data_IF_332153683442
#
_entry.id   IF_332153683442
#
_cell.length_a   1.000
_cell.length_b   1.000
_cell.length_c   1.000
_cell.angle_alpha   90.00
_cell.angle_beta   90.00
_cell.angle_gamma   90.00
#
_symmetry.space_group_name_H-M   'P 1'
#
loop_
_entity.id
_entity.type
_entity.pdbx_description
1 polymer ?
#
# COMPACT_ATOMS: atom_id res chain seq x y z
N UNK A 1 -17.39 16.62 -58.68
CA UNK A 1 -17.51 17.38 -57.76
C UNK A 1 -18.37 17.65 -56.00
N UNK A 2 -17.25 16.41 -55.62
CA UNK A 2 -17.18 16.29 -54.19
C UNK A 2 -15.93 16.96 -53.90
N UNK A 3 -15.05 17.72 -53.95
CA UNK A 3 -13.88 17.76 -53.34
C UNK A 3 -14.21 19.55 -53.04
N UNK A 4 -15.29 20.13 -53.01
CA UNK A 4 -15.67 21.41 -52.26
C UNK A 4 -16.39 21.24 -51.02
N UNK A 5 -17.25 19.73 -51.49
CA UNK A 5 -17.81 19.30 -50.03
C UNK A 5 -16.92 19.74 -48.37
N UNK A 6 -16.04 18.04 -48.97
CA UNK A 6 -14.70 17.85 -48.40
C UNK A 6 -14.38 19.31 -47.38
N UNK A 7 -13.65 19.86 -48.82
CA UNK A 7 -12.92 21.39 -48.00
C UNK A 7 -14.32 21.56 -46.89
N UNK A 8 -15.30 22.15 -47.11
CA UNK A 8 -15.97 23.03 -46.30
C UNK A 8 -15.95 22.03 -44.96
N UNK A 9 -16.35 20.53 -45.03
CA UNK A 9 -16.25 20.04 -43.88
C UNK A 9 -15.25 19.80 -43.02
N UNK A 10 -13.83 19.57 -43.32
CA UNK A 10 -12.19 19.93 -43.10
C UNK A 10 -12.50 21.46 -42.20
N UNK A 11 -12.85 22.33 -43.18
CA UNK A 11 -13.00 24.07 -42.50
C UNK A 11 -13.94 24.01 -41.30
N UNK A 12 -14.43 23.73 -41.29
CA UNK A 12 -15.78 23.45 -40.36
C UNK A 12 -15.37 22.40 -39.27
N UNK A 13 -14.31 21.62 -39.37
CA UNK A 13 -13.71 20.91 -38.09
C UNK A 13 -13.17 21.56 -37.07
N UNK A 14 -11.94 21.87 -38.30
CA UNK A 14 -10.89 22.66 -37.74
C UNK A 14 -11.26 24.21 -36.37
N UNK A 15 -12.83 24.98 -37.01
CA UNK A 15 -13.03 25.96 -36.57
C UNK A 15 -13.68 25.58 -35.40
N UNK A 16 -14.26 24.21 -35.24
CA UNK A 16 -15.20 23.66 -34.29
C UNK A 16 -13.68 23.40 -32.97
N UNK A 17 -12.64 22.59 -33.14
CA UNK A 17 -11.90 21.98 -32.47
C UNK A 17 -10.95 23.19 -31.65
N UNK A 18 -10.57 24.33 -32.66
CA UNK A 18 -10.33 25.52 -32.31
C UNK A 18 -11.11 25.88 -30.87
N UNK A 19 -12.05 26.32 -30.97
CA UNK A 19 -13.51 26.81 -29.90
C UNK A 19 -13.58 25.72 -28.79
N UNK A 20 -13.15 25.04 -28.82
CA UNK A 20 -12.86 23.79 -27.85
C UNK A 20 -11.99 24.71 -27.06
N UNK A 21 -10.66 25.00 -27.39
CA UNK A 21 -9.46 24.92 -26.57
C UNK A 21 -9.32 26.11 -26.33
N UNK A 22 -10.03 27.49 -26.19
CA UNK A 22 -10.00 28.57 -26.09
C UNK A 22 -11.26 28.58 -24.72
N UNK A 23 -12.20 27.82 -24.59
CA UNK A 23 -13.57 27.86 -23.52
C UNK A 23 -12.76 26.72 -22.52
N UNK A 24 -11.93 26.34 -22.47
CA UNK A 24 -11.57 25.17 -21.49
C UNK A 24 -10.14 25.86 -21.20
N UNK A 25 -8.97 26.94 -21.43
CA UNK A 25 -8.32 27.82 -20.94
C UNK A 25 -9.23 29.11 -20.14
N UNK A 26 -10.75 29.43 -20.05
CA UNK A 26 -10.93 30.62 -19.36
C UNK A 26 -11.24 30.25 -18.00
N UNK A 27 -11.77 28.80 -17.92
CA UNK A 27 -12.05 27.96 -16.64
C UNK A 27 -11.36 29.04 -15.54
N UNK A 28 -11.84 29.77 -14.80
CA UNK A 28 -11.01 30.33 -13.24
C UNK A 28 -10.60 29.33 -12.63
N UNK A 29 -9.59 29.28 -11.72
CA UNK A 29 -9.21 28.73 -10.42
C UNK A 29 -10.15 28.59 -9.75
N UNK A 30 -10.80 26.94 -9.34
CA UNK A 30 -12.02 27.00 -8.59
C UNK A 30 -11.60 28.07 -7.35
N UNK A 31 -12.36 28.51 -6.23
CA UNK A 31 -11.91 29.22 -4.83
C UNK A 31 -11.63 28.16 -4.05
N UNK A 32 -10.69 28.34 -3.46
CA UNK A 32 -10.36 27.33 -2.40
C UNK A 32 -11.26 27.21 -1.70
N UNK A 33 -12.60 26.17 -1.66
CA UNK A 33 -12.97 25.94 -0.42
C UNK A 33 -11.98 25.71 1.21
N UNK A 34 -12.15 26.75 1.38
CA UNK A 34 -11.70 26.66 3.12
C UNK A 34 -12.13 25.74 3.79
N UNK A 35 -11.71 24.43 4.56
CA UNK A 35 -12.25 23.54 5.15
C UNK A 35 -13.36 24.00 6.49
N UNK A 36 -14.41 24.25 6.24
CA UNK A 36 -15.00 24.73 7.67
C UNK A 36 -14.86 23.70 8.49
N UNK A 37 -14.19 24.51 9.81
CA UNK A 37 -13.78 23.66 11.20
C UNK A 37 -15.05 23.40 11.60
N UNK A 38 -15.52 21.65 11.27
CA UNK A 38 -16.40 21.57 12.29
C UNK A 38 -16.40 21.78 13.63
N UNK A 39 -16.93 22.25 14.45
CA UNK A 39 -16.82 22.14 16.07
C UNK A 39 -16.40 21.15 16.37
N UNK A 40 -15.30 20.68 17.23
CA UNK A 40 -15.51 19.29 17.84
C UNK A 40 -16.87 18.69 18.18
N UNK A 41 -17.13 17.20 18.25
CA UNK A 41 -17.64 16.51 18.66
C UNK A 41 -18.26 16.75 20.27
N UNK A 42 -19.20 17.34 20.58
CA UNK A 42 -19.54 17.18 22.41
C UNK A 42 -18.86 16.12 22.80
N UNK A 43 -18.39 16.19 23.69
CA UNK A 43 -17.77 15.30 25.01
C UNK A 43 -18.82 14.46 24.87
N UNK A 44 -18.56 12.70 24.64
CA UNK A 44 -19.75 11.73 24.81
C UNK A 44 -19.79 11.60 25.99
N UNK A 45 -21.65 11.44 26.70
CA UNK A 45 -21.81 11.22 27.87
C UNK A 45 -21.06 10.03 28.37
N UNK A 46 -20.10 10.49 29.76
CA UNK A 46 -19.20 9.60 30.49
C UNK A 46 -20.46 8.84 30.79
N UNK A 47 -20.67 7.28 30.58
CA UNK A 47 -21.45 6.34 30.96
C UNK A 47 -20.70 6.07 31.93
N UNK A 48 -20.87 6.25 33.24
CA UNK A 48 -19.94 5.50 34.13
C UNK A 48 -20.54 3.83 34.34
N UNK A 49 -18.92 3.36 33.59
CA UNK A 49 -19.02 1.88 33.15
C UNK A 49 -19.70 0.66 34.45
N UNK A 50 -20.94 -0.26 34.44
CA UNK A 50 -21.03 -0.48 35.39
C UNK A 50 -19.09 -1.22 36.07
N UNK A 51 -19.38 -1.49 37.30
CA UNK A 51 -18.34 -1.74 37.82
C UNK A 51 -17.62 -3.43 37.75
N UNK A 52 -17.10 -4.19 36.68
CA UNK A 52 -17.02 -5.34 36.25
C UNK A 52 -16.54 -5.98 37.67
N UNK A 53 -17.60 -6.95 38.12
CA UNK A 53 -17.39 -7.50 39.12
C UNK A 53 -15.47 -8.53 39.15
N UNK A 54 -14.45 -8.76 40.32
CA UNK A 54 -13.33 -8.92 39.88
C UNK A 54 -13.44 -10.72 39.78
N UNK A 55 -12.24 -10.76 38.48
CA UNK A 55 -12.39 -11.86 37.73
C UNK A 55 -11.89 -12.80 39.20
N UNK A 56 -12.58 -14.37 39.55
CA UNK A 56 -11.76 -15.18 40.43
C UNK A 56 -10.82 -15.70 39.63
N UNK A 57 -9.68 -15.29 40.93
CA UNK A 57 -8.61 -15.93 40.71
C UNK A 57 -8.28 -17.61 40.12
N UNK A 58 -7.86 -17.87 38.81
CA UNK A 58 -7.19 -18.93 38.99
C UNK A 58 -7.88 -20.26 38.48
N UNK A 59 -8.43 -19.72 36.93
CA UNK A 59 -8.95 -21.28 36.50
C UNK A 59 -7.44 -21.35 35.53
N UNK A 60 -6.91 -22.93 35.63
CA UNK A 60 -5.35 -23.17 34.72
C UNK A 60 -6.62 -22.74 33.17
N UNK A 61 -5.04 -22.07 32.38
CA UNK A 61 -5.22 -22.10 30.78
C UNK A 61 -6.23 -23.10 30.19
N UNK A 62 -7.23 -23.52 29.21
CA UNK A 62 -7.75 -24.47 29.04
C UNK A 62 -6.26 -25.02 27.73
N UNK A 63 -6.36 -26.49 27.90
CA UNK A 63 -5.58 -27.17 26.65
C UNK A 63 -5.21 -26.19 25.73
N UNK A 64 -4.03 -25.45 25.47
CA UNK A 64 -3.82 -25.24 23.73
C UNK A 64 -4.63 -26.17 23.23
N UNK A 65 -5.14 -26.18 22.18
CA UNK A 65 -4.85 -27.35 20.86
C UNK A 65 -4.09 -27.56 20.83
N UNK A 66 -3.37 -28.99 21.02
CA UNK A 66 -1.91 -29.50 20.38
C UNK A 66 -2.28 -29.27 18.76
N UNK A 67 -0.97 -28.45 18.44
CA UNK A 67 -0.46 -28.16 17.03
C UNK A 67 -0.73 -29.64 16.07
N UNK A 68 -1.40 -29.91 16.14
CA UNK A 68 -2.08 -31.47 15.16
C UNK A 68 -0.97 -30.76 13.54
N UNK A 69 0.61 -31.15 14.07
CA UNK A 69 1.63 -30.67 13.30
C UNK A 69 1.38 -31.53 11.82
N UNK A 70 0.68 -31.19 10.55
CA UNK A 70 0.39 -31.58 9.76
C UNK A 70 2.20 -32.42 9.48
N UNK A 71 2.44 -33.78 8.76
CA UNK A 71 3.58 -34.37 8.91
C UNK A 71 4.85 -33.13 7.84
N UNK A 72 6.15 -32.73 7.98
CA UNK A 72 6.79 -31.99 7.19
C UNK A 72 6.51 -32.39 5.92
N UNK A 73 5.82 -31.68 5.11
CA UNK A 73 5.79 -31.32 3.98
C UNK A 73 7.24 -32.03 3.37
N UNK A 74 7.40 -32.92 2.46
CA UNK A 74 8.98 -33.63 2.55
C UNK A 74 9.81 -32.67 1.49
N UNK A 75 10.62 -32.46 2.34
CA UNK A 75 11.90 -31.84 0.98
C UNK A 75 11.53 -31.87 -0.05
N UNK A 76 10.73 -31.56 -1.04
CA UNK A 76 10.56 -30.86 -2.23
C UNK A 76 11.87 -29.38 -2.15
N UNK A 77 13.29 -30.13 -2.77
CA UNK A 77 14.61 -28.94 -2.58
C UNK A 77 13.94 -28.07 -3.12
N UNK A 78 14.72 -26.49 -2.43
CA UNK A 78 14.23 -25.52 -2.59
C UNK A 78 14.58 -25.17 -4.44
N UNK A 79 14.17 -25.37 -5.01
CA UNK A 79 14.41 -25.01 -6.35
C UNK A 79 14.44 -23.57 -6.86
N UNK A 80 14.88 -22.82 -5.69
CA UNK A 80 14.90 -21.23 -5.92
C UNK A 80 16.50 -21.14 -5.66
N UNK A 81 17.42 -21.02 -7.00
CA UNK A 81 19.06 -20.87 -6.52
C UNK A 81 19.04 -19.63 -5.18
N UNK A 82 19.79 -20.23 -4.13
CA UNK A 82 20.73 -18.60 -3.23
C UNK A 82 20.12 -17.84 -3.81
N UNK A 83 19.45 -16.66 -3.20
CA UNK A 83 19.16 -15.53 -3.67
C UNK A 83 20.92 -14.95 -3.67
N UNK A 84 21.77 -14.82 -4.97
CA UNK A 84 22.29 -13.98 -5.30
C UNK A 84 21.79 -12.71 -5.70
N UNK A 85 21.51 -11.72 -4.75
CA UNK A 85 20.63 -10.97 -4.83
C UNK A 85 21.71 -9.51 -5.10
N UNK A 86 22.88 -9.74 -5.52
CA UNK A 86 23.76 -9.01 -6.01
C UNK A 86 22.95 -7.47 -6.81
N UNK A 87 21.74 -7.63 -7.58
CA UNK A 87 21.20 -6.87 -8.83
C UNK A 87 20.17 -6.41 -7.81
N UNK A 88 19.73 -5.08 -7.83
CA UNK A 88 18.51 -4.69 -7.46
C UNK A 88 17.11 -4.46 -8.10
N UNK A 89 16.34 -4.41 -7.62
CA UNK A 89 14.96 -4.50 -8.58
C UNK A 89 14.44 -3.84 -9.17
N UNK A 90 14.31 -3.54 -10.71
CA UNK A 90 13.68 -2.39 -11.09
C UNK A 90 12.42 -2.21 -11.50
N UNK A 91 11.69 -3.18 -11.53
CA UNK A 91 10.59 -3.70 -11.74
C UNK A 91 9.39 -4.11 -10.51
N UNK A 92 8.27 -3.58 -10.87
CA UNK A 92 7.38 -4.62 -9.34
C UNK A 92 7.57 -6.13 -9.70
N UNK A 93 7.69 -6.59 -10.54
CA UNK A 93 7.65 -7.97 -10.78
C UNK A 93 8.61 -8.34 -9.98
N UNK A 94 10.20 -8.05 -10.23
CA UNK A 94 11.31 -8.40 -9.10
C UNK A 94 11.64 -8.25 -8.05
N UNK A 95 10.04 -7.04 -7.43
CA UNK A 95 9.77 -7.23 -6.28
C UNK A 95 9.22 -8.50 -5.20
N UNK A 96 8.16 -8.74 -6.25
CA UNK A 96 7.16 -9.60 -6.04
C UNK A 96 7.76 -11.34 -5.19
N UNK A 97 8.58 -11.70 -5.43
CA UNK A 97 9.60 -12.89 -4.98
C UNK A 97 10.79 -12.77 -4.05
N UNK A 98 10.75 -11.32 -3.60
CA UNK A 98 11.48 -10.84 -2.27
C UNK A 98 10.78 -10.18 -0.85
N UNK A 99 9.09 -9.91 -1.44
CA UNK A 99 8.72 -9.30 -0.98
C UNK A 99 7.76 -10.89 -0.41
N UNK A 100 7.51 -11.55 -0.51
CA UNK A 100 6.68 -13.21 -0.55
C UNK A 100 7.67 -13.58 0.13
N UNK A 101 9.11 -13.23 0.63
CA UNK A 101 10.16 -13.77 1.77
C UNK A 101 10.14 -13.16 2.89
N UNK A 102 10.09 -11.42 2.26
CA UNK A 102 10.25 -10.87 3.54
C UNK A 102 8.63 -10.76 4.60
N UNK A 103 7.46 -11.05 3.99
CA UNK A 103 6.34 -11.48 4.15
C UNK A 103 5.64 -12.60 4.87
N UNK A 104 6.75 -13.37 4.84
CA UNK A 104 6.55 -15.37 5.00
C UNK A 104 5.91 -15.20 6.25
N UNK A 105 6.33 -14.39 7.56
CA UNK A 105 6.14 -14.78 8.74
C UNK A 105 5.17 -14.19 9.20
N UNK A 106 4.79 -12.72 8.70
CA UNK A 106 4.00 -11.67 8.80
C UNK A 106 2.50 -12.58 8.74
N UNK A 107 2.18 -11.85 10.39
CA UNK A 107 0.39 -12.27 10.44
C UNK A 107 -0.27 -11.50 9.77
N UNK A 108 -0.51 -10.57 9.43
CA UNK A 108 -1.28 -9.90 8.19
C UNK A 108 -0.62 -9.90 7.00
N UNK A 109 -0.43 -10.79 6.00
CA UNK A 109 0.38 -11.00 5.11
C UNK A 109 0.11 -10.25 3.35
N UNK A 110 -1.24 -10.40 3.77
CA UNK A 110 -1.49 -8.97 2.75
C UNK A 110 -1.30 -7.54 2.59
N UNK A 111 -1.77 -7.60 3.74
CA UNK A 111 -1.21 -5.90 4.09
C UNK A 111 0.60 -5.99 4.20
N UNK A 112 1.33 -6.73 4.17
CA UNK A 112 2.54 -6.83 4.33
C UNK A 112 2.73 -6.77 2.71
N UNK A 113 2.57 -7.81 2.28
CA UNK A 113 3.11 -7.51 0.71
C UNK A 113 2.33 -6.41 0.39
N UNK A 114 1.25 -5.87 -0.11
CA UNK A 114 0.75 -4.36 -0.27
C UNK A 114 1.98 -3.24 -0.21
N UNK A 115 2.22 -2.91 1.55
CA UNK A 115 3.41 -2.13 2.04
C UNK A 115 4.34 -2.68 1.49
N UNK A 116 5.31 -3.74 1.24
CA UNK A 116 6.74 -4.30 0.87
C UNK A 116 6.67 -3.57 -0.68
N UNK A 117 5.54 -4.00 -1.99
CA UNK A 117 5.86 -3.84 -3.09
C UNK A 117 5.92 -2.35 -3.59
N UNK A 118 4.76 -1.44 -2.41
CA UNK A 118 5.29 -0.09 -2.47
C UNK A 118 6.47 0.38 -2.13
N UNK A 119 6.58 -0.03 -1.01
CA UNK A 119 8.43 -0.10 -0.71
C UNK A 119 9.95 -0.32 -1.79
N UNK A 120 9.40 -1.09 -2.35
CA UNK A 120 10.63 -1.79 -3.08
C UNK A 120 10.40 -0.86 -4.56
N UNK A 121 8.93 -1.11 -5.25
CA UNK A 121 8.57 0.08 -5.99
C UNK A 121 9.48 1.32 -5.73
N UNK A 122 9.73 1.98 -4.82
CA UNK A 122 10.15 3.59 -4.55
C UNK A 122 11.26 3.18 -4.93
N UNK A 123 12.00 2.37 -3.46
CA UNK A 123 13.11 1.86 -3.14
C UNK A 123 14.08 0.97 -3.56
N UNK A 124 13.67 0.55 -4.71
CA UNK A 124 14.17 -0.29 -5.45
C UNK A 124 14.94 -1.21 -4.76
N UNK A 125 14.79 -1.59 -3.25
CA UNK A 125 15.58 -2.78 -2.39
C UNK A 125 14.15 -2.91 -1.62
N UNK A 126 14.71 -4.84 -1.41
CA UNK A 126 14.13 -5.43 0.01
C UNK A 126 15.30 -6.21 0.84
N UNK A 127 15.02 -5.79 2.01
CA UNK A 127 15.89 -5.95 3.06
C UNK A 127 15.84 -7.69 3.59
N UNK A 128 17.08 -8.32 3.21
CA UNK A 128 16.87 -9.50 3.44
C UNK A 128 16.29 -10.32 4.46
N UNK A 129 15.81 -11.68 4.76
CA UNK A 129 15.20 -12.32 5.88
C UNK A 129 13.86 -11.55 6.19
N UNK A 130 13.02 -11.82 7.19
CA UNK A 130 11.64 -11.79 7.74
C UNK A 130 11.54 -10.95 8.27
N UNK A 131 12.36 -10.21 8.90
CA UNK A 131 12.57 -9.38 10.02
C UNK A 131 13.60 -8.47 9.75
N UNK A 132 13.91 -7.27 10.52
CA UNK A 132 15.22 -6.21 10.70
C UNK A 132 15.95 -6.17 9.36
N UNK A 133 17.55 -5.66 9.81
CA UNK A 133 17.73 -5.46 8.01
C UNK A 133 17.65 -4.17 7.36
N UNK A 134 16.52 -3.38 7.69
CA UNK A 134 15.85 -2.57 6.98
C UNK A 134 16.93 -1.39 6.66
N UNK A 135 18.14 -1.29 7.75
CA UNK A 135 19.54 -0.58 7.28
C UNK A 135 20.27 -1.28 5.79
N UNK A 136 19.90 -2.27 5.41
CA UNK A 136 20.45 -2.57 4.44
C UNK A 136 19.88 -2.40 3.24
N UNK A 137 18.95 -1.39 2.90
CA UNK A 137 18.34 -0.85 2.01
C UNK A 137 18.29 0.91 2.42
N UNK A 138 19.07 1.20 3.30
CA UNK A 138 19.12 2.71 3.55
C UNK A 138 17.89 3.10 4.02
N UNK A 139 18.13 4.68 4.01
CA UNK A 139 17.04 5.05 4.67
C UNK A 139 15.67 5.36 3.82
N UNK A 140 15.71 5.02 2.94
CA UNK A 140 14.36 5.24 1.84
C UNK A 140 13.74 4.06 2.48
N UNK A 141 13.81 2.76 2.28
CA UNK A 141 13.22 1.37 3.58
C UNK A 141 12.91 1.86 4.65
N UNK A 142 14.04 2.29 5.00
CA UNK A 142 14.08 2.20 7.11
C UNK A 142 12.77 3.06 7.59
N UNK A 143 13.32 4.50 6.95
CA UNK A 143 12.68 6.04 7.20
C UNK A 143 11.30 6.36 6.64
N UNK A 144 10.84 5.08 5.64
CA UNK A 144 9.47 6.00 5.07
C UNK A 144 8.02 5.56 6.14
N UNK A 145 7.43 6.48 5.89
CA UNK A 145 6.62 6.98 7.07
C UNK A 145 5.01 6.91 6.19
N UNK A 146 3.91 6.22 7.02
CA UNK A 146 2.43 6.77 6.48
C UNK A 146 2.23 7.89 6.68
N UNK A 147 1.03 8.82 6.74
CA UNK A 147 0.60 10.13 6.94
C UNK A 147 0.73 10.14 8.26
N UNK A 148 -0.02 9.24 9.23
CA UNK A 148 0.17 8.97 10.56
C UNK A 148 1.31 8.82 11.30
N UNK A 149 2.45 8.97 10.77
CA UNK A 149 4.23 9.15 11.21
C UNK A 149 4.43 7.68 11.81
N UNK A 150 3.57 6.56 11.33
CA UNK A 150 3.98 4.91 11.78
C UNK A 150 4.75 4.57 10.08
N UNK A 151 5.73 3.75 10.65
CA UNK A 151 6.65 3.47 9.45
C UNK A 151 6.02 1.90 8.63
N UNK A 152 6.32 2.95 7.64
CA UNK A 152 5.39 2.02 6.35
C UNK A 152 5.94 0.76 5.64
N UNK A 153 7.40 0.51 6.09
CA UNK A 153 7.93 -0.76 5.22
C UNK A 153 7.95 -1.87 6.11
N UNK A 154 7.85 -3.21 5.99
CA UNK A 154 7.67 -4.23 6.79
C UNK A 154 9.02 -4.39 7.08
#
# INVERSE_FOLDING_TARGET
>A
MTSKAVLLALACFLLIDTRASLIYNSAPPSPATSPLVSAPPPPSPVTNAPTRPPLAPNAPPPPSPTPTTPPPPSPSAPTSPPPTYVKPPRTRQECIPLCVVRCKKHSRKNVCMRACLTCCERCKCVPPGQYGNKEKCGKCYANMTTKGGKLKCP
#
